data_IF_712426495960
#
_entry.id   IF_712426495960
#
_cell.length_a   1.000
_cell.length_b   1.000
_cell.length_c   1.000
_cell.angle_alpha   90.00
_cell.angle_beta   90.00
_cell.angle_gamma   90.00
#
_symmetry.space_group_name_H-M   'P 1'
#
loop_
_entity.id
_entity.type
_entity.pdbx_description
1 polymer ?
#
# COMPACT_ATOMS: atom_id res chain seq x y z
N UNK A 1 -7.14 14.23 -10.50
CA UNK A 1 -7.21 13.95 -9.60
C UNK A 1 -6.54 12.84 -9.25
N UNK A 2 -6.71 12.22 -7.98
CA UNK A 2 -6.00 11.62 -7.51
C UNK A 2 -7.01 11.01 -6.98
N UNK A 3 -6.97 9.66 -7.49
CA UNK A 3 -8.02 8.51 -6.49
C UNK A 3 -7.98 8.62 -5.38
N UNK A 4 -8.35 8.81 -4.57
CA UNK A 4 -8.10 8.67 -3.52
C UNK A 4 -8.47 6.90 -2.60
N UNK A 5 -7.38 7.02 -1.62
CA UNK A 5 -6.70 5.59 -1.49
C UNK A 5 -8.27 5.42 -0.44
N UNK A 6 -8.45 3.78 -0.51
CA UNK A 6 -9.40 3.51 0.25
C UNK A 6 -8.98 3.07 1.88
N UNK A 7 -10.04 3.30 2.60
CA UNK A 7 -9.51 3.04 4.28
C UNK A 7 -9.64 1.61 4.45
N UNK A 8 -9.29 1.06 5.68
CA UNK A 8 -8.74 0.00 6.02
C UNK A 8 -10.23 -0.49 5.79
N UNK A 9 -11.48 0.35 6.45
CA UNK A 9 -12.82 -0.15 7.22
C UNK A 9 -13.27 -0.55 5.35
N UNK A 10 -13.05 0.29 4.38
CA UNK A 10 -13.30 0.07 3.00
C UNK A 10 -13.02 -1.22 2.84
N UNK A 11 -11.56 -1.50 2.70
CA UNK A 11 -10.95 -2.61 2.18
C UNK A 11 -11.57 -3.75 2.89
N UNK A 12 -11.41 -3.73 4.23
CA UNK A 12 -12.62 -5.18 4.82
C UNK A 12 -13.66 -4.98 5.03
N UNK A 13 -14.54 -4.47 4.61
CA UNK A 13 -16.02 -4.35 4.00
C UNK A 13 -16.12 -4.88 3.02
N UNK A 14 -15.42 -4.37 1.60
CA UNK A 14 -15.10 -5.10 0.56
C UNK A 14 -15.09 -6.70 0.45
N UNK A 15 -14.22 -7.31 1.19
CA UNK A 15 -13.78 -8.23 1.22
C UNK A 15 -14.84 -8.93 2.00
N UNK A 16 -15.37 -8.91 3.45
CA UNK A 16 -16.25 -9.22 3.73
C UNK A 16 -17.88 -9.77 3.16
N UNK A 17 -18.18 -8.65 2.48
CA UNK A 17 -18.99 -8.43 1.84
C UNK A 17 -19.30 -9.89 0.71
N UNK A 18 -18.03 -9.73 0.17
CA UNK A 18 -17.25 -10.91 -0.63
C UNK A 18 -17.74 -12.47 0.07
N UNK A 19 -17.33 -12.41 1.27
CA UNK A 19 -16.82 -13.36 2.10
C UNK A 19 -18.72 -13.98 2.58
N UNK A 20 -19.75 -13.40 2.51
CA UNK A 20 -21.05 -13.30 3.19
C UNK A 20 -21.77 -13.66 1.70
N UNK A 21 -21.29 -13.42 0.76
CA UNK A 21 -21.83 -14.27 -0.60
C UNK A 21 -22.35 -13.25 -1.65
N UNK A 22 -21.99 -12.16 -1.19
CA UNK A 22 -22.21 -10.83 -2.70
C UNK A 22 -21.28 -10.90 -3.39
N UNK A 23 -21.76 -11.20 -5.02
CA UNK A 23 -20.50 -11.39 -6.14
C UNK A 23 -19.96 -10.32 -5.96
N UNK A 24 -18.37 -10.80 -6.45
CA UNK A 24 -17.24 -9.90 -6.74
C UNK A 24 -17.43 -8.49 -7.70
N UNK A 25 -18.25 -8.39 -8.92
CA UNK A 25 -18.78 -7.51 -9.81
C UNK A 25 -19.60 -6.49 -9.20
N UNK A 26 -20.44 -6.98 -8.22
CA UNK A 26 -21.31 -6.26 -7.27
C UNK A 26 -20.52 -5.71 -6.75
N UNK A 27 -19.64 -5.60 -5.95
CA UNK A 27 -19.14 -5.43 -4.70
C UNK A 27 -18.09 -4.13 -5.17
N UNK A 28 -17.04 -4.61 -6.64
CA UNK A 28 -16.82 -3.99 -7.34
C UNK A 28 -17.42 -2.91 -8.02
N UNK A 29 -18.39 -2.34 -8.40
CA UNK A 29 -19.24 -1.70 -9.40
C UNK A 29 -19.58 -0.62 -8.00
N UNK A 30 -20.40 -1.01 -6.48
CA UNK A 30 -20.57 -0.20 -5.87
C UNK A 30 -19.18 0.81 -5.31
N UNK A 31 -18.36 -0.19 -4.98
CA UNK A 31 -17.00 0.82 -4.54
C UNK A 31 -16.25 1.12 -5.96
N UNK A 32 -16.63 1.47 -6.98
CA UNK A 32 -16.00 2.07 -7.82
C UNK A 32 -14.47 1.14 -8.18
N UNK A 33 -14.55 -0.13 -7.67
CA UNK A 33 -12.88 -0.62 -8.47
C UNK A 33 -12.78 -1.16 -9.33
N UNK A 34 -12.25 -1.74 -9.49
CA UNK A 34 -11.95 -2.81 -10.92
C UNK A 34 -11.84 -4.05 -9.66
N UNK A 35 -12.10 -5.26 -10.40
CA UNK A 35 -11.88 -6.41 -10.01
C UNK A 35 -10.43 -6.65 -9.71
N UNK A 36 -9.68 -6.27 -10.97
CA UNK A 36 -8.27 -6.61 -10.56
C UNK A 36 -7.82 -6.19 -9.20
N UNK A 37 -8.44 -4.59 -8.55
CA UNK A 37 -7.90 -4.31 -7.44
C UNK A 37 -8.37 -4.65 -5.97
N UNK A 38 -9.62 -5.61 -6.43
CA UNK A 38 -10.24 -6.49 -5.16
C UNK A 38 -9.39 -7.70 -5.30
N UNK A 39 -9.07 -8.12 -6.13
CA UNK A 39 -8.43 -9.46 -6.02
C UNK A 39 -6.48 -9.36 -5.49
N UNK A 40 -6.30 -7.90 -5.55
CA UNK A 40 -5.07 -8.07 -4.87
C UNK A 40 -5.64 -7.27 -3.24
N UNK A 41 -6.57 -6.73 -3.31
CA UNK A 41 -6.97 -6.78 -1.65
C UNK A 41 -7.22 -7.91 -0.74
N UNK A 42 -7.82 -9.40 -2.00
CA UNK A 42 -8.20 -10.19 -1.05
C UNK A 42 -6.79 -11.41 -1.17
N UNK A 43 -5.88 -10.81 -1.97
CA UNK A 43 -4.72 -11.62 -1.77
C UNK A 43 -3.90 -11.13 -0.50
N UNK A 44 -4.09 -9.46 -0.20
CA UNK A 44 -3.26 -8.94 0.51
C UNK A 44 -3.74 -9.29 1.87
N UNK A 45 -5.14 -8.67 2.35
CA UNK A 45 -5.79 -9.02 3.47
C UNK A 45 -6.69 -10.02 3.60
N UNK A 46 -7.03 -10.77 2.76
CA UNK A 46 -7.83 -11.71 3.53
C UNK A 46 -7.54 -12.44 4.99
N UNK A 47 -8.45 -12.57 5.57
CA UNK A 47 -8.83 -12.80 6.74
C UNK A 47 -8.17 -12.07 7.85
N UNK A 48 -7.65 -11.27 7.58
CA UNK A 48 -7.72 -9.86 8.29
C UNK A 48 -8.76 -8.86 8.91
N UNK A 49 -8.74 -8.54 9.92
CA UNK A 49 -10.20 -7.32 10.60
C UNK A 49 -9.61 -6.27 10.06
N UNK A 50 -9.98 -5.32 10.34
CA UNK A 50 -10.15 -3.70 10.57
C UNK A 50 -8.93 -3.84 10.90
N UNK A 51 -8.11 -3.88 12.07
CA UNK A 51 -7.22 -3.22 12.92
C UNK A 51 -6.13 -4.03 12.42
N UNK A 52 -6.44 -4.73 11.56
CA UNK A 52 -4.96 -5.93 11.06
C UNK A 52 -4.54 -4.91 9.77
N UNK A 53 -5.58 -4.47 9.30
CA UNK A 53 -5.50 -3.90 7.84
C UNK A 53 -4.66 -2.54 8.12
N UNK A 54 -5.34 -2.46 9.50
CA UNK A 54 -4.90 -0.51 9.55
C UNK A 54 -3.43 -0.50 9.73
N UNK A 55 -3.21 -1.28 10.65
CA UNK A 55 -1.74 -1.70 10.80
C UNK A 55 -0.69 -2.29 10.41
N UNK A 56 -1.10 -2.99 9.28
CA UNK A 56 -0.55 -3.45 8.16
C UNK A 56 -0.19 -2.20 6.90
N UNK A 57 -1.36 -1.34 7.04
CA UNK A 57 -0.90 -0.15 5.98
C UNK A 57 -0.04 0.52 6.46
N UNK A 58 0.35 0.92 8.19
CA UNK A 58 0.59 1.69 8.65
C UNK A 58 2.31 1.53 8.59
N UNK A 59 2.41 0.10 8.87
CA UNK A 59 3.78 -0.62 8.75
C UNK A 59 4.36 -0.33 7.31
N UNK A 60 3.89 -0.85 6.10
CA UNK A 60 4.03 -0.39 4.65
C UNK A 60 4.56 0.55 4.79
N UNK A 61 3.86 1.96 5.03
CA UNK A 61 4.19 3.43 4.97
C UNK A 61 5.42 3.93 5.56
N UNK A 62 5.52 2.97 7.00
CA UNK A 62 6.78 3.23 7.37
C UNK A 62 8.22 2.78 7.25
N UNK A 63 7.57 1.30 6.41
CA UNK A 63 8.70 1.00 5.74
C UNK A 63 8.84 1.28 4.06
N UNK A 64 8.33 2.11 3.56
CA UNK A 64 8.66 2.77 2.31
C UNK A 64 9.54 4.21 2.75
N UNK A 65 8.67 4.82 3.52
CA UNK A 65 9.85 5.81 4.63
C UNK A 65 10.90 5.51 4.97
N UNK A 66 11.23 4.38 5.67
CA UNK A 66 12.75 4.14 5.84
C UNK A 66 13.56 3.73 4.24
N UNK A 67 12.57 3.03 3.53
CA UNK A 67 13.55 3.00 2.25
C UNK A 67 13.80 4.31 1.56
N UNK A 68 13.00 4.79 1.16
CA UNK A 68 13.54 6.49 0.99
C UNK A 68 14.37 7.06 1.75
N UNK A 69 14.95 6.55 2.99
CA UNK A 69 15.56 7.66 3.74
C UNK A 69 16.73 7.00 3.59
N UNK A 70 16.94 5.85 3.47
CA UNK A 70 18.05 5.10 3.13
C UNK A 70 18.57 5.40 1.70
N UNK A 71 17.91 5.23 0.70
CA UNK A 71 18.21 6.02 -0.78
C UNK A 71 18.79 7.06 -0.62
N UNK A 72 18.22 7.68 0.12
CA UNK A 72 18.94 9.48 0.42
C UNK A 72 20.64 9.54 0.72
N UNK A 73 20.23 8.80 1.93
CA UNK A 73 21.79 8.55 2.41
C UNK A 73 22.61 7.74 1.87
N UNK A 74 22.33 7.21 1.02
CA UNK A 74 23.78 6.21 0.14
C UNK A 74 23.71 7.25 -1.05
N UNK A 75 22.77 8.00 -1.66
CA UNK A 75 23.14 8.55 -2.72
C UNK A 75 24.10 10.30 -1.99
N UNK A 76 23.93 10.70 -1.20
CA UNK A 76 24.34 11.67 -0.60
C UNK A 76 25.88 11.08 -0.08
N UNK A 77 26.17 9.98 0.68
CA UNK A 77 27.24 9.27 0.54
C UNK A 77 28.14 9.07 -0.68
N UNK A 78 27.64 8.52 -1.60
CA UNK A 78 28.48 8.66 -2.69
C UNK A 78 28.44 9.96 -3.52
N UNK A 79 27.54 11.12 -3.17
CA UNK A 79 28.18 12.10 -3.35
C UNK A 79 29.49 12.75 -3.00
N UNK A 80 28.69 13.04 -1.73
CA UNK A 80 30.14 13.37 -0.96
C UNK A 80 31.78 12.55 -1.16
N UNK A 81 31.51 11.15 -1.79
CA UNK A 81 32.72 10.43 -1.93
C UNK A 81 33.40 10.84 -3.19
N UNK A 82 32.43 11.44 -4.59
CA UNK A 82 32.52 11.52 -5.76
C UNK A 82 33.33 13.26 -5.08
N UNK A 83 32.87 14.38 -4.76
CA UNK A 83 33.30 15.26 -4.46
C UNK A 83 35.15 15.22 -4.17
N UNK A 84 34.85 14.38 -3.10
CA UNK A 84 36.47 14.03 -2.44
C UNK A 84 37.47 13.42 -3.11
N UNK A 85 36.82 12.44 -4.27
CA UNK A 85 37.89 11.85 -5.06
C UNK A 85 38.21 12.93 -6.20
N UNK A 86 37.09 13.82 -6.45
CA UNK A 86 37.79 14.68 -7.70
C UNK A 86 38.48 15.67 -7.14
N UNK A 87 38.52 16.14 -6.12
CA UNK A 87 39.67 17.49 -4.86
C UNK A 87 41.02 16.88 -5.95
N UNK A 88 41.48 18.24 -5.99
CA UNK A 88 43.11 17.49 -7.03
C UNK A 88 44.20 17.57 -5.20
#
# INVERSE_FOLDING_TARGET
MKKSRYTAEQVAFALRQVEAGTLVPEVCRKMEISEQTFYRWKKKYAGMGVAEVRKLRIIEEENRKLKQLVADLSLDKQMLQDVLRKKP
#
